data_IF_020284543714
#
_entry.id   IF_020284543714
#
_cell.length_a   1.000
_cell.length_b   1.000
_cell.length_c   1.000
_cell.angle_alpha   90.00
_cell.angle_beta   90.00
_cell.angle_gamma   90.00
#
_symmetry.space_group_name_H-M   'P 1'
#
loop_
_entity.id
_entity.type
_entity.pdbx_description
1 polymer ?
#
# COMPACT_ATOMS: atom_id res chain seq x y z
N UNK A 1 -21.61 12.04 9.80
CA UNK A 1 -21.29 13.39 8.79
C UNK A 1 -19.73 13.13 8.52
N UNK A 2 -18.72 12.13 8.41
CA UNK A 2 -17.63 12.48 8.10
C UNK A 2 -17.13 10.98 6.25
N UNK A 3 -18.38 10.76 6.15
CA UNK A 3 -18.34 10.14 4.99
C UNK A 3 -19.66 11.15 4.21
N UNK A 4 -19.89 11.69 4.28
CA UNK A 4 -20.72 12.93 3.36
C UNK A 4 -19.54 13.80 3.06
N UNK A 5 -18.66 14.18 3.71
CA UNK A 5 -17.42 15.21 3.04
C UNK A 5 -17.02 14.55 2.56
N UNK A 6 -16.62 13.30 2.53
CA UNK A 6 -15.46 12.51 1.33
C UNK A 6 -16.28 12.20 -0.01
N UNK A 7 -17.76 11.98 0.31
CA UNK A 7 -18.13 11.45 -1.14
C UNK A 7 -18.82 13.07 -2.00
N UNK A 8 -18.55 14.38 -0.77
CA UNK A 8 -18.75 15.61 -1.55
C UNK A 8 -17.52 16.11 -2.13
N UNK A 9 -16.28 15.16 -1.59
CA UNK A 9 -15.14 15.84 -2.00
C UNK A 9 -14.92 14.79 -3.06
N UNK A 10 -14.90 14.12 -3.09
CA UNK A 10 -15.34 12.81 -4.21
C UNK A 10 -15.72 13.49 -5.86
N UNK A 11 -17.26 13.89 -5.48
CA UNK A 11 -18.40 14.73 -6.38
C UNK A 11 -17.23 15.99 -6.76
N UNK A 12 -16.56 16.53 -6.32
CA UNK A 12 -16.16 18.11 -6.69
C UNK A 12 -14.65 17.96 -7.24
N UNK A 13 -14.35 16.85 -6.92
CA UNK A 13 -12.80 16.34 -7.49
C UNK A 13 -12.85 15.66 -8.53
N UNK A 14 -13.84 15.29 -9.34
CA UNK A 14 -14.11 14.33 -10.92
C UNK A 14 -13.97 15.39 -12.00
N UNK A 15 -14.99 16.78 -11.67
CA UNK A 15 -14.92 17.62 -12.69
C UNK A 15 -13.63 18.61 -12.71
N UNK A 16 -13.45 18.71 -11.30
CA UNK A 16 -11.86 19.82 -11.46
C UNK A 16 -10.50 18.87 -12.27
N UNK A 17 -10.73 17.80 -11.67
CA UNK A 17 -9.41 17.10 -12.10
C UNK A 17 -9.85 16.58 -13.86
N UNK A 18 -10.91 16.59 -14.32
CA UNK A 18 -10.94 16.10 -15.83
C UNK A 18 -10.80 17.67 -16.21
N UNK A 19 -11.28 18.97 -16.19
CA UNK A 19 -10.71 19.70 -16.87
C UNK A 19 -9.07 20.27 -16.72
N UNK A 20 -8.18 19.80 -15.77
CA UNK A 20 -7.25 20.30 -15.28
C UNK A 20 -6.44 18.89 -16.27
N UNK A 21 -6.93 17.67 -16.34
CA UNK A 21 -6.17 16.94 -17.20
C UNK A 21 -6.62 17.69 -18.79
N UNK A 22 -7.38 18.08 -18.99
CA UNK A 22 -7.74 18.32 -20.38
C UNK A 22 -6.77 19.46 -20.61
N UNK A 23 -6.98 20.70 -19.41
CA UNK A 23 -5.61 21.86 -19.78
C UNK A 23 -4.27 21.66 -20.36
N UNK A 24 -4.14 20.26 -19.10
CA UNK A 24 -2.57 20.00 -19.20
C UNK A 24 -2.38 19.12 -20.67
N UNK A 25 -3.08 18.34 -20.64
CA UNK A 25 -2.60 17.36 -21.83
C UNK A 25 -3.01 17.76 -23.77
N UNK A 26 -3.59 18.93 -23.28
CA UNK A 26 -4.15 19.47 -24.53
C UNK A 26 -3.04 20.87 -24.78
N UNK A 27 -2.79 21.34 -23.83
CA UNK A 27 -1.44 22.75 -24.05
C UNK A 27 -0.05 21.58 -23.85
N UNK A 28 0.02 20.66 -23.59
CA UNK A 28 1.13 19.83 -23.73
C UNK A 28 1.37 19.38 -25.87
N UNK A 29 0.04 18.44 -26.06
CA UNK A 29 0.31 18.36 -27.16
C UNK A 29 0.01 19.69 -28.19
N UNK A 30 -0.32 20.82 -28.01
CA UNK A 30 -0.12 21.89 -28.91
C UNK A 30 0.82 22.29 -28.98
N UNK A 31 2.00 22.56 -27.67
CA UNK A 31 3.14 22.89 -27.23
C UNK A 31 4.15 21.82 -28.48
N UNK A 32 3.97 20.60 -28.11
CA UNK A 32 4.64 20.02 -28.56
C UNK A 32 4.73 19.80 -30.61
N UNK A 33 3.29 20.05 -30.99
CA UNK A 33 2.92 19.78 -32.42
C UNK A 33 3.51 21.19 -32.85
N UNK A 34 3.37 21.86 -32.51
CA UNK A 34 4.21 23.64 -32.94
C UNK A 34 5.37 23.59 -32.84
N UNK A 35 6.06 22.60 -31.76
CA UNK A 35 7.81 22.58 -31.80
C UNK A 35 8.04 21.69 -33.19
N UNK A 36 7.45 20.73 -33.65
CA UNK A 36 7.51 19.84 -34.83
C UNK A 36 6.90 21.34 -36.39
N UNK A 37 6.29 21.69 -35.94
CA UNK A 37 6.22 22.40 -37.46
C UNK A 37 6.93 23.94 -37.58
N UNK A 38 7.35 24.22 -36.29
CA UNK A 38 8.24 25.74 -36.83
C UNK A 38 9.46 24.71 -36.56
N UNK A 39 10.10 23.87 -36.03
CA UNK A 39 11.31 23.17 -36.20
C UNK A 39 12.36 23.77 -34.49
N UNK A 40 11.52 24.45 -33.40
CA UNK A 40 12.38 25.15 -33.11
C UNK A 40 11.47 24.40 -31.54
N UNK A 41 12.12 24.41 -30.31
CA UNK A 41 11.74 24.05 -29.46
C UNK A 41 12.27 25.46 -27.84
N UNK A 42 10.94 25.42 -27.08
CA UNK A 42 11.37 25.95 -25.97
C UNK A 42 10.53 24.97 -24.63
N UNK A 43 11.01 25.17 -24.25
CA UNK A 43 10.38 24.00 -23.14
C UNK A 43 9.90 24.81 -22.12
N UNK A 44 9.85 26.57 -21.74
CA UNK A 44 9.13 27.39 -20.88
C UNK A 44 7.50 27.20 -21.87
N UNK A 45 7.19 26.85 -22.59
CA UNK A 45 6.06 26.53 -23.31
C UNK A 45 5.40 25.68 -22.29
N UNK A 46 5.85 24.16 -22.20
CA UNK A 46 5.05 23.18 -21.08
C UNK A 46 5.50 23.76 -19.36
N UNK A 47 5.94 24.38 -19.10
CA UNK A 47 5.56 24.66 -17.75
C UNK A 47 4.09 25.13 -17.47
N UNK A 48 3.19 26.08 -18.06
CA UNK A 48 1.64 25.79 -18.07
C UNK A 48 1.07 24.51 -17.95
N UNK A 49 0.98 23.83 -19.31
CA UNK A 49 0.65 22.36 -18.87
C UNK A 49 0.72 21.82 -18.13
N UNK A 50 1.77 21.89 -17.70
CA UNK A 50 2.84 20.61 -16.25
C UNK A 50 2.32 21.22 -15.16
N UNK A 51 1.44 22.63 -14.91
CA UNK A 51 0.64 22.74 -13.85
C UNK A 51 -0.49 22.60 -13.53
N UNK A 52 -0.91 22.55 -14.54
CA UNK A 52 -2.73 21.98 -14.29
C UNK A 52 -2.11 20.69 -14.17
N UNK A 53 -1.11 19.74 -14.82
CA UNK A 53 -1.41 18.35 -14.25
C UNK A 53 -0.96 18.26 -13.02
N UNK A 54 0.49 19.13 -12.35
CA UNK A 54 0.91 18.88 -11.28
C UNK A 54 -0.18 19.04 -10.21
N UNK A 55 -1.03 20.11 -10.45
CA UNK A 55 -2.14 20.34 -9.35
C UNK A 55 -3.17 19.72 -9.43
N UNK A 56 -3.98 18.94 -10.32
CA UNK A 56 -4.28 18.01 -10.73
C UNK A 56 -3.85 16.52 -9.94
N UNK A 57 -2.82 15.83 -10.32
CA UNK A 57 -1.82 14.83 -9.17
C UNK A 57 -1.76 15.21 -7.75
N UNK A 58 -1.55 16.30 -7.58
CA UNK A 58 -2.00 16.85 -5.94
C UNK A 58 -3.25 16.40 -5.72
N UNK A 59 -3.95 16.99 -5.94
CA UNK A 59 -5.83 16.86 -5.92
C UNK A 59 -5.77 15.33 -5.64
N UNK A 60 -5.53 14.75 -6.48
CA UNK A 60 -6.21 13.33 -6.87
C UNK A 60 -5.12 12.66 -5.74
N UNK A 61 -4.27 12.45 -5.58
CA UNK A 61 -2.93 11.59 -4.97
C UNK A 61 -4.12 12.40 -3.28
N UNK A 62 -3.77 13.55 -2.98
CA UNK A 62 -4.55 13.57 -1.76
C UNK A 62 -6.03 13.03 -1.69
N UNK A 63 -6.95 12.94 -2.44
CA UNK A 63 -8.30 12.20 -2.94
C UNK A 63 -8.09 10.92 -2.19
N UNK A 64 -6.63 10.30 -2.91
CA UNK A 64 -6.55 8.62 -2.83
C UNK A 64 -5.94 8.69 -1.58
N UNK A 65 -5.66 9.58 -0.95
CA UNK A 65 -4.16 9.23 0.68
C UNK A 65 -5.44 9.46 1.75
N UNK A 66 -6.65 9.90 1.64
CA UNK A 66 -7.03 10.33 2.96
C UNK A 66 -8.13 8.84 3.71
N UNK A 67 -7.39 8.57 4.36
CA UNK A 67 -7.96 7.29 5.12
C UNK A 67 -8.68 6.71 5.88
N UNK A 68 -10.12 8.13 6.07
CA UNK A 68 -10.93 8.04 7.12
C UNK A 68 -11.95 7.60 6.11
N UNK A 69 -12.07 7.51 4.95
CA UNK A 69 -13.43 7.11 3.63
C UNK A 69 -12.79 6.89 2.43
N UNK A 70 -13.12 5.20 2.52
CA UNK A 70 -13.20 4.67 0.46
C UNK A 70 -14.15 5.66 -0.59
N UNK A 71 -15.11 6.44 0.57
CA UNK A 71 -16.51 6.73 -0.56
C UNK A 71 -16.11 7.31 -1.44
N UNK A 72 -15.43 8.83 -1.38
CA UNK A 72 -14.90 9.74 -2.30
C UNK A 72 -13.69 9.50 -3.43
N UNK A 73 -12.66 8.42 -3.60
CA UNK A 73 -11.86 7.76 -3.93
C UNK A 73 -12.77 6.63 -4.94
N UNK A 74 -13.64 6.41 -4.62
CA UNK A 74 -14.30 4.74 -5.18
C UNK A 74 -15.46 5.76 -6.16
N UNK A 75 -16.37 6.73 -5.54
CA UNK A 75 -17.07 7.50 -6.29
C UNK A 75 -16.49 8.29 -7.66
N UNK A 76 -14.84 8.81 -7.05
CA UNK A 76 -14.81 9.99 -8.34
C UNK A 76 -14.10 8.38 -9.02
N UNK A 77 -13.55 7.66 -8.65
CA UNK A 77 -13.08 6.73 -9.83
C UNK A 77 -13.97 6.18 -10.51
N UNK A 78 -15.39 5.77 -10.36
CA UNK A 78 -16.61 5.19 -10.82
C UNK A 78 -17.16 6.23 -11.66
N UNK A 79 -17.08 7.63 -11.44
CA UNK A 79 -17.68 8.33 -12.10
C UNK A 79 -16.34 8.74 -13.54
N UNK A 80 -15.21 8.63 -13.08
CA UNK A 80 -14.03 9.18 -13.89
C UNK A 80 -14.29 7.76 -15.01
N UNK A 81 -14.29 6.64 -14.29
CA UNK A 81 -14.73 5.14 -15.74
C UNK A 81 -15.13 5.24 -16.39
N UNK A 82 -16.93 5.88 -15.91
CA UNK A 82 -17.75 6.23 -16.49
C UNK A 82 -18.11 5.76 -18.02
N UNK A 83 -17.67 7.38 -18.34
CA UNK A 83 -17.60 8.36 -19.65
C UNK A 83 -17.12 7.07 -20.89
N UNK A 84 -15.65 6.45 -20.37
CA UNK A 84 -14.77 5.66 -20.97
C UNK A 84 -15.38 4.50 -21.46
N UNK A 85 -16.19 3.43 -20.51
CA UNK A 85 -17.01 2.48 -20.47
C UNK A 85 -17.99 3.10 -21.27
N UNK A 86 -18.72 3.76 -21.13
CA UNK A 86 -20.15 4.23 -22.09
C UNK A 86 -19.64 4.29 -23.51
N UNK A 87 -18.35 4.83 -24.18
CA UNK A 87 -18.00 4.45 -25.73
C UNK A 87 -18.30 3.55 -25.55
N UNK A 88 -18.19 2.35 -25.14
CA UNK A 88 -18.30 0.78 -25.95
C UNK A 88 -19.86 0.32 -25.87
N UNK A 89 -20.95 0.67 -25.12
CA UNK A 89 -22.10 0.70 -25.26
C UNK A 89 -22.84 1.27 -26.03
N UNK A 90 -22.81 2.62 -26.11
CA UNK A 90 -23.28 3.75 -26.48
C UNK A 90 -22.21 5.10 -27.01
N UNK A 91 -21.31 4.99 -27.95
CA UNK A 91 -20.58 5.92 -28.36
C UNK A 91 -20.99 7.58 -28.65
N UNK A 92 -22.03 7.25 -29.61
CA UNK A 92 -22.90 8.74 -30.16
C UNK A 92 -23.09 9.62 -28.64
N UNK A 93 -23.99 8.47 -28.32
CA UNK A 93 -25.21 9.10 -27.23
C UNK A 93 -23.78 9.87 -25.83
N UNK A 94 -22.95 9.38 -25.75
CA UNK A 94 -21.93 9.75 -25.16
C UNK A 94 -20.96 10.68 -25.15
N UNK A 95 -20.68 10.89 -26.67
CA UNK A 95 -19.94 12.13 -27.59
C UNK A 95 -20.78 13.42 -27.27
N UNK A 96 -22.22 12.86 -27.92
CA UNK A 96 -23.15 14.08 -27.67
C UNK A 96 -23.21 14.72 -26.39
N UNK A 97 -23.81 13.65 -25.18
CA UNK A 97 -23.13 14.27 -23.88
C UNK A 97 -22.24 15.30 -23.14
N UNK A 98 -20.92 15.36 -24.00
CA UNK A 98 -19.73 15.85 -23.57
C UNK A 98 -19.67 17.20 -24.79
N UNK A 99 -20.35 18.30 -23.52
CA UNK A 99 -19.72 19.55 -24.66
C UNK A 99 -18.63 19.72 -25.07
N UNK A 100 -18.81 20.22 -26.37
CA UNK A 100 -17.49 20.11 -27.32
C UNK A 100 -17.11 21.39 -27.76
N UNK A 101 -18.11 22.51 -26.99
CA UNK A 101 -17.64 24.12 -27.50
C UNK A 101 -17.51 25.26 -26.23
N UNK A 102 -17.04 24.17 -25.23
CA UNK A 102 -16.91 24.96 -23.56
C UNK A 102 -15.32 25.98 -23.81
N UNK A 103 -15.42 27.16 -23.66
CA UNK A 103 -13.65 27.95 -23.16
C UNK A 103 -13.25 28.16 -21.44
N UNK A 104 -12.19 27.67 -21.71
CA UNK A 104 -11.77 28.30 -20.37
C UNK A 104 -10.56 29.53 -20.22
N UNK A 105 -10.36 30.48 -20.05
CA UNK A 105 -9.71 31.98 -19.76
C UNK A 105 -10.05 31.97 -21.68
N UNK A 106 -10.30 32.04 -22.04
CA UNK A 106 -10.64 32.28 -23.69
C UNK A 106 -10.19 30.86 -24.45
N UNK A 107 -9.44 30.05 -23.91
CA UNK A 107 -8.56 28.95 -25.15
C UNK A 107 -9.86 27.92 -24.96
N UNK A 108 -10.30 27.19 -25.88
CA UNK A 108 -11.12 25.90 -25.98
C UNK A 108 -10.68 25.10 -24.98
N UNK A 109 -11.29 24.06 -24.86
CA UNK A 109 -11.59 23.00 -23.85
C UNK A 109 -12.29 21.85 -24.32
N UNK A 110 -11.52 21.39 -24.63
CA UNK A 110 -11.47 19.98 -25.68
C UNK A 110 -11.94 18.65 -24.43
N UNK A 111 -13.00 18.69 -23.60
CA UNK A 111 -13.29 17.72 -22.46
C UNK A 111 -13.19 16.33 -23.13
N UNK A 112 -13.66 16.25 -24.52
CA UNK A 112 -14.19 14.96 -24.77
C UNK A 112 -12.20 14.22 -24.89
N UNK A 113 -11.43 14.70 -24.65
CA UNK A 113 -10.01 14.43 -25.13
C UNK A 113 -9.50 13.43 -23.94
N UNK A 114 -9.66 13.54 -22.84
CA UNK A 114 -9.18 12.62 -22.13
C UNK A 114 -9.41 11.54 -21.83
N UNK A 115 -11.41 11.60 -22.13
CA UNK A 115 -12.25 10.59 -22.46
C UNK A 115 -11.92 9.97 -23.62
N UNK A 116 -11.49 10.10 -25.21
CA UNK A 116 -11.20 9.52 -26.62
C UNK A 116 -9.77 8.91 -25.90
N UNK A 117 -8.93 9.71 -25.21
CA UNK A 117 -7.27 8.77 -25.12
C UNK A 117 -7.42 8.13 -24.36
N UNK A 118 -8.71 7.52 -23.30
CA UNK A 118 -9.16 6.94 -21.90
C UNK A 118 -7.65 7.22 -20.70
N UNK A 119 -7.32 8.63 -20.59
CA UNK A 119 -6.54 8.74 -19.16
C UNK A 119 -7.82 8.76 -18.11
N UNK A 120 -8.86 9.45 -18.43
CA UNK A 120 -9.69 9.60 -17.51
C UNK A 120 -10.15 7.84 -16.95
N UNK A 121 -9.95 6.79 -17.79
CA UNK A 121 -10.12 5.33 -17.33
C UNK A 121 -8.51 4.89 -16.67
N UNK A 122 -7.77 5.38 -17.10
CA UNK A 122 -6.52 5.14 -15.68
C UNK A 122 -6.30 5.75 -14.70
N UNK A 123 -7.05 6.96 -14.97
CA UNK A 123 -6.52 7.26 -13.57
C UNK A 123 -8.08 7.14 -12.51
N UNK A 124 -9.53 6.91 -13.47
CA UNK A 124 -10.37 6.00 -12.09
C UNK A 124 -10.18 4.72 -11.33
N UNK A 125 -9.13 4.16 -12.87
CA UNK A 125 -8.69 2.47 -12.60
C UNK A 125 -8.12 2.95 -11.03
N UNK A 126 -7.21 3.82 -11.62
CA UNK A 126 -5.99 4.04 -10.12
C UNK A 126 -6.44 4.37 -9.31
N UNK A 127 -7.38 4.74 -8.74
CA UNK A 127 -8.94 5.52 -7.36
C UNK A 127 -9.45 3.97 -6.68
N UNK A 128 -9.84 3.44 -7.54
CA UNK A 128 -10.00 2.13 -7.43
C UNK A 128 -9.54 1.10 -6.94
N UNK A 129 -7.95 0.88 -7.52
CA UNK A 129 -7.20 0.39 -7.07
C UNK A 129 -6.56 0.57 -5.72
N UNK A 130 -6.34 1.93 -5.04
CA UNK A 130 -6.09 3.16 -4.18
C UNK A 130 -7.25 2.33 -3.34
N UNK A 131 -8.55 2.40 -3.41
CA UNK A 131 -9.59 2.47 -2.65
C UNK A 131 -9.55 0.75 -1.76
N UNK A 132 -9.15 -0.13 -2.85
CA UNK A 132 -9.11 -1.69 -2.57
C UNK A 132 -8.00 -2.30 -2.06
N UNK A 133 -6.82 -1.45 -2.18
CA UNK A 133 -5.43 -1.79 -1.33
C UNK A 133 -5.23 -1.94 0.15
N UNK A 134 -4.66 -3.11 0.29
CA UNK A 134 -5.20 -3.58 1.62
C UNK A 134 -4.00 -2.87 2.93
N UNK A 135 -3.00 -2.26 2.24
CA UNK A 135 -2.16 -1.70 2.93
C UNK A 135 -3.34 -0.31 3.72
N UNK A 136 -3.88 0.39 2.80
CA UNK A 136 -5.18 1.75 3.49
C UNK A 136 -5.63 0.78 4.45
N UNK A 137 -6.18 -0.33 5.19
CA UNK A 137 -6.48 -1.24 5.96
C UNK A 137 -5.58 -1.60 6.99
N UNK A 138 -4.34 -2.12 6.09
CA UNK A 138 -3.68 -2.69 7.79
C UNK A 138 -3.45 -1.30 9.15
N UNK A 139 -3.46 -1.84 10.27
CA UNK A 139 -3.19 -0.69 11.09
C UNK A 139 -1.62 -0.37 11.15
N UNK A 140 -1.80 0.71 11.74
CA UNK A 140 -0.55 1.31 11.96
C UNK A 140 0.24 0.52 13.14
N UNK A 141 1.46 0.42 12.76
CA UNK A 141 2.42 -0.40 14.22
C UNK A 141 2.02 0.40 15.51
N UNK A 142 1.94 -0.49 16.11
CA UNK A 142 1.72 0.35 17.59
C UNK A 142 3.19 0.55 18.24
N UNK A 143 3.33 1.67 18.21
CA UNK A 143 4.09 2.06 18.72
C UNK A 143 4.69 1.91 20.64
N UNK A 144 5.43 0.56 19.81
CA UNK A 144 5.78 0.20 21.76
C UNK A 144 6.60 1.02 22.64
N UNK A 145 5.71 1.28 23.75
CA UNK A 145 6.51 2.17 24.63
C UNK A 145 7.88 1.77 24.95
N UNK A 146 8.93 2.72 24.59
CA UNK A 146 10.19 2.45 25.09
C UNK A 146 10.06 2.11 26.64
N UNK A 147 10.57 1.33 27.60
CA UNK A 147 11.01 1.48 28.78
C UNK A 147 11.41 2.56 29.40
N UNK A 148 10.60 3.13 29.70
CA UNK A 148 11.20 4.47 30.94
C UNK A 148 11.98 3.46 31.83
N UNK A 149 13.62 4.11 32.03
CA UNK A 149 14.71 3.83 32.73
C UNK A 149 14.21 4.28 34.11
N UNK A 150 14.09 2.89 34.94
CA UNK A 150 13.89 2.79 36.53
C UNK A 150 14.70 3.95 37.13
N UNK A 151 14.05 5.17 37.85
CA UNK A 151 14.96 5.94 38.72
C UNK A 151 15.52 5.07 39.48
N UNK A 152 16.90 5.06 40.21
CA UNK A 152 17.35 3.97 41.28
C UNK A 152 17.22 4.34 42.76
N UNK A 153 15.99 5.24 43.61
CA UNK A 153 15.89 5.36 44.49
C UNK A 153 14.69 5.27 45.17
N UNK A 154 14.58 3.44 45.62
CA UNK A 154 13.97 3.01 46.69
C UNK A 154 13.89 1.70 46.59
N UNK A 155 14.20 1.45 47.87
CA UNK A 155 14.35 -0.64 47.93
C UNK A 155 13.08 -1.12 47.64
N UNK A 156 13.12 -1.96 46.96
CA UNK A 156 12.12 -2.57 47.09
C UNK A 156 12.17 -3.93 47.94
N UNK A 157 11.08 -4.22 48.24
CA UNK A 157 11.37 -5.97 48.69
C UNK A 157 11.44 -6.92 47.77
N UNK A 158 12.24 -7.95 47.98
CA UNK A 158 12.24 -9.19 47.09
C UNK A 158 11.17 -9.46 46.51
N UNK A 159 10.89 -9.97 45.38
CA UNK A 159 9.84 -10.66 44.61
C UNK A 159 9.34 -11.75 44.90
N UNK A 160 8.94 -12.11 45.59
CA UNK A 160 8.51 -13.97 45.82
C UNK A 160 8.25 -14.55 44.61
N UNK A 161 8.43 -15.89 43.92
CA UNK A 161 8.11 -16.45 42.67
C UNK A 161 6.60 -16.19 41.79
N UNK A 162 5.71 -15.67 42.92
CA UNK A 162 4.33 -14.88 42.45
C UNK A 162 3.70 -14.19 42.28
N UNK A 163 4.70 -13.33 42.31
CA UNK A 163 4.52 -11.66 41.76
C UNK A 163 4.51 -11.24 40.84
N UNK A 164 3.97 -12.21 39.32
CA UNK A 164 4.17 -11.96 38.08
C UNK A 164 2.76 -11.49 37.65
N UNK A 165 2.44 -10.15 37.27
CA UNK A 165 1.44 -9.40 36.99
C UNK A 165 0.41 -10.44 35.72
N UNK A 166 -0.86 -10.48 36.32
CA UNK A 166 -1.48 -11.35 35.13
C UNK A 166 -1.13 -11.08 33.79
N UNK A 167 -0.91 -11.45 33.01
CA UNK A 167 -0.20 -11.03 31.33
C UNK A 167 -2.53 -10.98 31.05
N UNK A 168 -2.65 -10.31 30.57
CA UNK A 168 -3.93 -9.45 30.38
C UNK A 168 -4.14 -10.70 28.82
N UNK A 169 -5.62 -11.68 28.79
CA UNK A 169 -5.86 -12.35 28.02
C UNK A 169 -6.57 -11.39 27.32
N UNK A 170 -6.07 -11.06 26.24
CA UNK A 170 -6.97 -10.05 25.22
C UNK A 170 -6.61 -10.76 23.77
N UNK A 171 -6.95 -12.11 23.38
CA UNK A 171 -7.60 -12.58 22.70
C UNK A 171 -6.24 -13.19 21.81
N UNK A 172 -5.67 -14.06 22.18
CA UNK A 172 -5.03 -15.49 21.54
C UNK A 172 -5.40 -15.33 19.63
N UNK A 173 -4.59 -14.29 19.30
CA UNK A 173 -4.55 -14.17 17.47
C UNK A 173 -4.52 -15.78 17.23
N UNK A 174 -5.51 -15.76 16.39
CA UNK A 174 -5.06 -16.94 15.80
C UNK A 174 -3.98 -16.65 14.60
N UNK A 175 -2.97 -17.08 14.78
CA UNK A 175 -1.71 -16.85 14.82
C UNK A 175 -1.14 -18.67 14.65
N UNK A 176 -1.94 -19.37 13.88
CA UNK A 176 -1.05 -20.61 13.65
C UNK A 176 0.42 -20.68 14.26
N UNK A 177 0.76 -21.17 14.99
CA UNK A 177 2.51 -21.28 15.58
C UNK A 177 3.46 -21.30 14.18
N UNK A 178 4.04 -21.12 14.17
CA UNK A 178 5.60 -20.98 13.04
C UNK A 178 5.59 -22.51 13.38
N UNK A 179 4.76 -23.26 12.14
CA UNK A 179 5.48 -25.06 12.43
C UNK A 179 7.17 -24.83 11.54
N UNK A 180 7.94 -25.12 12.00
CA UNK A 180 9.58 -25.29 12.05
C UNK A 180 9.94 -26.67 10.78
N UNK A 181 8.55 -26.71 10.30
CA UNK A 181 8.49 -27.38 8.85
C UNK A 181 8.77 -29.40 9.16
N UNK A 182 8.22 -29.72 10.87
CA UNK A 182 8.16 -31.12 11.29
C UNK A 182 6.95 -31.38 10.87
N UNK A 183 6.71 -32.48 10.20
CA UNK A 183 5.12 -32.91 10.16
C UNK A 183 4.72 -33.66 11.42
N UNK A 184 3.54 -33.14 11.59
CA UNK A 184 2.77 -33.45 12.80
C UNK A 184 3.06 -35.25 13.12
N UNK A 185 2.79 -35.10 14.79
CA UNK A 185 2.66 -36.60 14.79
C UNK A 185 1.75 -37.01 14.61
N UNK A 186 1.40 -38.00 13.65
CA UNK A 186 0.40 -39.11 14.17
C UNK A 186 -0.28 -39.64 15.39
N UNK A 187 -1.61 -39.48 15.49
CA UNK A 187 -2.26 -39.48 16.39
C UNK A 187 -2.50 -41.33 16.92
N UNK A 188 -1.61 -41.92 15.92
CA UNK A 188 -1.29 -43.42 16.49
C UNK A 188 -0.19 -43.76 17.54
N UNK A 189 -0.66 -44.36 18.64
CA UNK A 189 0.69 -44.82 19.19
C UNK A 189 1.61 -45.70 19.22
N UNK A 190 2.92 -44.97 18.42
CA UNK A 190 3.70 -45.84 17.98
C UNK A 190 4.48 -46.21 19.61
N UNK A 191 4.42 -47.67 19.27
CA UNK A 191 4.88 -48.70 20.43
C UNK A 191 6.27 -48.23 21.31
N UNK A 192 6.89 -48.27 22.37
CA UNK A 192 7.44 -48.00 22.95
C UNK A 192 8.47 -48.27 22.73
N UNK A 193 9.99 -47.93 22.05
CA UNK A 193 11.24 -48.35 21.28
C UNK A 193 12.01 -48.79 22.82
N UNK A 194 12.64 -50.25 22.68
CA UNK A 194 13.55 -50.06 24.16
C UNK A 194 14.36 -49.17 24.80
N UNK A 195 14.38 -49.25 26.02
CA UNK A 195 15.61 -48.91 26.77
C UNK A 195 16.40 -48.80 27.29
N UNK A 196 17.44 -48.34 26.02
CA UNK A 196 19.02 -48.65 26.73
C UNK A 196 19.22 -48.37 28.16
N UNK A 197 19.53 -48.95 28.95
CA UNK A 197 20.01 -48.68 30.15
C UNK A 197 21.58 -48.94 29.49
N UNK A 198 21.93 -47.25 30.35
CA UNK A 198 23.45 -47.46 30.72
C UNK A 198 24.73 -46.96 29.30
N UNK A 199 25.37 -46.16 29.53
CA UNK A 199 26.21 -45.70 29.21
C UNK A 199 26.59 -44.02 28.52
N UNK A 200 27.30 -43.15 29.17
CA UNK A 200 27.59 -42.18 29.13
C UNK A 200 27.51 -41.24 28.10
N UNK A 201 27.08 -39.84 28.09
CA UNK A 201 26.88 -38.93 26.88
C UNK A 201 28.54 -39.20 26.60
N UNK A 202 28.99 -38.64 24.92
CA UNK A 202 30.33 -38.82 24.75
C UNK A 202 30.77 -37.15 24.93
N UNK A 203 29.87 -36.52 25.81
CA UNK A 203 29.97 -34.89 25.43
C UNK A 203 30.63 -34.44 26.62
N UNK A 204 30.80 -35.31 27.88
CA UNK A 204 30.97 -34.83 29.20
C UNK A 204 32.26 -35.06 29.86
N UNK A 205 33.40 -35.21 28.24
CA UNK A 205 35.03 -35.24 29.22
C UNK A 205 36.12 -33.92 28.87
N UNK A 206 36.44 -33.43 29.73
CA UNK A 206 37.45 -32.20 30.07
C UNK A 206 38.82 -32.58 29.14
N UNK A 207 39.00 -31.59 28.36
CA UNK A 207 40.84 -31.89 27.82
C UNK A 207 41.61 -32.46 28.16
N UNK A 208 42.36 -33.48 28.34
CA UNK A 208 43.48 -34.13 29.57
C UNK A 208 44.42 -35.35 29.13
N UNK A 209 45.42 -35.63 28.69
CA UNK A 209 45.59 -36.68 29.18
C UNK A 209 45.97 -37.40 27.74
N UNK A 210 45.64 -37.87 26.40
CA UNK A 210 46.32 -38.95 25.57
C UNK A 210 47.66 -39.56 26.59
N UNK A 211 47.72 -41.33 27.02
CA UNK A 211 48.51 -41.92 26.92
C UNK A 211 49.18 -42.39 25.49
N UNK A 212 50.72 -41.85 25.53
CA UNK A 212 51.39 -42.19 24.57
C UNK A 212 51.90 -43.97 24.96
N UNK A 213 51.91 -44.27 23.59
CA UNK A 213 52.47 -45.81 23.73
C UNK A 213 52.38 -46.16 22.18
N UNK A 214 53.38 -45.98 21.11
CA UNK A 214 54.58 -46.89 20.38
C UNK A 214 54.07 -48.47 21.03
N UNK A 215 54.03 -48.64 19.55
CA UNK A 215 54.47 -49.98 19.32
C UNK A 215 54.74 -50.18 17.71
N UNK A 216 56.41 -50.11 17.30
CA UNK A 216 56.50 -50.70 16.05
C UNK A 216 56.58 -52.32 16.40
N UNK A 217 56.45 -53.02 15.23
CA UNK A 217 57.20 -54.19 14.62
C UNK A 217 56.43 -55.05 13.56
N UNK A 218 57.02 -55.34 12.44
CA UNK A 218 57.93 -56.12 11.72
C UNK A 218 56.83 -57.07 10.71
#
# INVERSE_FOLDING_TARGET
MRHLWSFLAGLVVVPVTWVLVTLGQDGSAGTVNRWVEIGTSNTANLIEPAVYLAVGGIVLGLLGTLRISPLGPLVAGLLLITPYVGLFITPFRVRERIPSGWEFLGDPLPLRLPVENGTLFLIGMMLLIATFSGQRWRRWPVTVPQPVPATPDTPAPDPTLTDWPPVPSSAERDTAPLSLGYPDPDPTPTEPLPRRTGGGSPWSAPPGNLPRRDDATN
#
